data_IF_982833600430
#
_entry.id   IF_982833600430
#
_cell.length_a   1.000
_cell.length_b   1.000
_cell.length_c   1.000
_cell.angle_alpha   90.00
_cell.angle_beta   90.00
_cell.angle_gamma   90.00
#
_symmetry.space_group_name_H-M   'P 1'
#
loop_
_entity.id
_entity.type
_entity.pdbx_description
1 polymer ?
#
# COMPACT_ATOMS: atom_id res chain seq x y z
N UNK A 1 -18.86 -0.54 7.06
CA UNK A 1 -18.36 -0.49 6.14
C UNK A 1 -19.65 -0.37 4.73
N UNK A 2 -19.57 0.82 4.00
CA UNK A 2 -20.90 1.30 3.05
C UNK A 2 -20.97 -0.02 1.77
N UNK A 3 -22.28 0.12 1.26
CA UNK A 3 -21.94 -0.27 0.15
C UNK A 3 -21.12 0.30 -1.03
N UNK A 4 -20.96 1.64 -1.31
CA UNK A 4 -20.10 2.04 -2.29
C UNK A 4 -18.97 1.44 -2.07
N UNK A 5 -18.53 1.57 -0.77
CA UNK A 5 -17.12 1.33 -0.37
C UNK A 5 -16.66 -0.55 -0.76
N UNK A 6 -17.73 -1.11 -0.50
CA UNK A 6 -17.50 -2.55 -0.80
C UNK A 6 -17.47 -2.76 -2.78
N UNK A 7 -18.18 -2.44 -3.26
CA UNK A 7 -18.66 -2.14 -4.54
C UNK A 7 -16.96 -1.51 -5.14
N UNK A 8 -16.13 -0.60 -4.57
CA UNK A 8 -15.26 0.34 -5.34
C UNK A 8 -13.85 -0.97 -4.95
N UNK A 9 -14.03 -1.93 -3.80
CA UNK A 9 -13.13 -3.04 -3.52
C UNK A 9 -13.08 -3.90 -4.49
N UNK A 10 -14.32 -4.24 -4.92
CA UNK A 10 -14.58 -5.45 -5.60
C UNK A 10 -14.13 -5.08 -7.03
N UNK A 11 -14.25 -3.86 -7.48
CA UNK A 11 -14.11 -3.17 -8.91
C UNK A 11 -12.36 -3.22 -8.88
N UNK A 12 -11.78 -2.72 -7.90
CA UNK A 12 -10.25 -2.84 -7.89
C UNK A 12 -9.57 -4.27 -7.77
N UNK A 13 -10.35 -4.74 -7.12
CA UNK A 13 -9.46 -5.90 -7.49
C UNK A 13 -9.99 -6.89 -8.47
N UNK A 14 -11.08 -6.74 -8.68
CA UNK A 14 -10.97 -7.12 -10.29
C UNK A 14 -9.95 -6.79 -11.71
N UNK A 15 -10.21 -5.26 -11.33
CA UNK A 15 -8.64 -4.52 -11.98
C UNK A 15 -7.93 -4.78 -12.14
N UNK A 16 -7.12 -5.07 -10.50
CA UNK A 16 -5.72 -5.71 -10.31
C UNK A 16 -5.20 -6.61 -10.16
N UNK A 17 -6.28 -7.91 -9.98
CA UNK A 17 -6.00 -9.23 -10.28
C UNK A 17 -5.86 -9.72 -8.34
N UNK A 18 -5.64 -8.26 -7.96
CA UNK A 18 -5.77 -8.59 -6.42
C UNK A 18 -7.30 -9.66 -5.71
N UNK A 19 -7.05 -10.53 -5.18
CA UNK A 19 -7.98 -11.48 -4.45
C UNK A 19 -8.97 -10.79 -3.19
N UNK A 20 -7.89 -9.74 -2.92
CA UNK A 20 -8.51 -8.65 -1.96
C UNK A 20 -7.70 -7.10 -1.61
N UNK A 21 -9.27 -6.61 -1.01
CA UNK A 21 -8.10 -5.10 -1.12
C UNK A 21 -9.32 -4.53 -0.07
N UNK A 22 -8.32 -3.47 0.26
CA UNK A 22 -8.81 -2.72 2.07
C UNK A 22 -8.21 -1.43 1.57
N UNK A 23 -9.30 -0.62 1.53
CA UNK A 23 -9.36 0.94 1.84
C UNK A 23 -8.93 1.30 2.46
N UNK A 24 -8.27 2.53 2.23
CA UNK A 24 -7.94 3.13 3.75
C UNK A 24 -8.31 4.86 3.18
N UNK A 25 -7.56 5.56 4.50
CA UNK A 25 -8.04 7.34 4.01
C UNK A 25 -6.83 7.12 3.31
N UNK A 26 -5.60 6.95 3.37
CA UNK A 26 -4.60 7.30 2.13
C UNK A 26 -3.54 6.33 2.26
N UNK A 27 -2.64 6.80 0.78
CA UNK A 27 -1.43 5.27 1.13
C UNK A 27 -0.39 5.59 2.43
N UNK A 28 -0.30 6.34 2.58
CA UNK A 28 0.46 6.42 4.06
C UNK A 28 -0.08 5.61 4.95
N UNK A 29 -1.58 5.27 5.14
CA UNK A 29 -1.65 4.59 6.10
C UNK A 29 -1.91 3.33 5.69
N UNK A 30 -1.94 3.17 4.41
CA UNK A 30 -1.77 1.21 4.00
C UNK A 30 -0.77 1.24 4.21
N UNK A 31 0.23 1.70 4.41
CA UNK A 31 1.83 1.52 4.47
C UNK A 31 2.16 1.14 6.16
N UNK A 32 1.02 2.15 7.10
CA UNK A 32 1.40 1.79 8.14
C UNK A 32 0.40 0.67 8.76
N UNK A 33 -0.70 0.38 7.97
CA UNK A 33 -1.14 -0.98 9.09
C UNK A 33 -0.62 -1.89 8.10
N UNK A 34 -0.02 -2.03 7.07
CA UNK A 34 1.11 -3.53 6.71
C UNK A 34 2.15 -3.17 7.27
N UNK A 35 3.27 -2.69 7.97
CA UNK A 35 3.84 -2.47 8.54
C UNK A 35 3.26 -2.78 10.11
N UNK A 36 2.21 -2.79 10.94
CA UNK A 36 1.85 -3.15 11.90
C UNK A 36 2.12 -3.97 11.38
N UNK A 37 0.50 -4.85 10.86
CA UNK A 37 0.44 -6.50 10.85
C UNK A 37 0.83 -7.21 10.86
N UNK A 38 2.48 -6.87 10.03
CA UNK A 38 3.62 -8.28 9.07
C UNK A 38 4.54 -8.03 10.58
N UNK A 39 4.69 -6.72 11.40
CA UNK A 39 5.62 -6.36 12.70
C UNK A 39 7.25 -6.19 11.44
N UNK A 40 7.30 -5.46 11.00
CA UNK A 40 8.52 -5.36 10.26
C UNK A 40 8.99 -4.19 11.04
N UNK A 41 10.70 -4.94 11.28
CA UNK A 41 11.20 -3.52 12.11
C UNK A 41 12.41 -2.81 11.30
N UNK A 42 12.66 -3.69 10.10
CA UNK A 42 13.86 -3.01 9.48
C UNK A 42 13.03 -2.94 8.12
N UNK A 43 13.53 -2.23 7.17
CA UNK A 43 13.52 -2.10 5.93
C UNK A 43 14.54 -0.95 5.26
N UNK A 44 14.39 -1.21 3.37
CA UNK A 44 15.33 -0.25 2.89
C UNK A 44 14.42 0.12 2.02
N UNK A 45 14.51 1.89 1.56
CA UNK A 45 13.94 2.15 0.21
C UNK A 45 14.39 2.98 -0.17
N UNK A 46 14.16 3.83 -1.70
CA UNK A 46 14.79 4.65 -2.24
C UNK A 46 14.78 6.53 -1.00
N UNK A 47 15.43 6.76 -0.97
CA UNK A 47 15.87 8.63 -0.62
C UNK A 47 14.46 9.19 -1.40
N UNK A 48 14.64 8.92 -3.01
CA UNK A 48 13.70 10.32 -3.46
C UNK A 48 12.26 9.25 -3.36
N UNK A 49 11.67 9.66 -2.11
CA UNK A 49 10.25 9.31 -1.99
C UNK A 49 9.65 10.26 -0.88
N UNK A 50 8.34 10.32 -1.06
CA UNK A 50 7.90 11.34 -0.28
C UNK A 50 8.13 11.16 1.58
N UNK A 51 8.13 12.77 1.86
CA UNK A 51 8.78 12.81 3.11
C UNK A 51 7.89 11.86 4.27
N UNK A 52 6.23 11.66 4.30
CA UNK A 52 5.29 11.52 5.06
C UNK A 52 5.63 9.35 5.25
N UNK A 53 7.09 9.14 3.88
CA UNK A 53 7.41 7.38 4.17
C UNK A 53 8.36 7.87 5.39
N UNK A 54 9.32 7.87 5.56
CA UNK A 54 10.28 8.31 6.30
C UNK A 54 9.63 8.41 8.05
N UNK A 55 9.09 9.73 7.75
CA UNK A 55 8.35 10.14 8.95
C UNK A 55 7.39 8.55 9.61
N UNK A 56 6.53 8.05 8.66
CA UNK A 56 5.99 6.90 9.65
C UNK A 56 7.03 5.96 9.66
N UNK A 57 7.82 5.99 9.32
CA UNK A 57 8.74 4.71 9.81
C UNK A 57 9.58 4.79 11.00
N UNK A 58 9.84 6.76 11.62
CA UNK A 58 9.91 6.98 12.88
C UNK A 58 8.79 7.00 13.69
N UNK A 59 7.93 7.24 13.32
CA UNK A 59 6.69 7.23 14.10
C UNK A 59 6.58 5.36 15.03
N UNK A 60 6.60 4.35 14.04
CA UNK A 60 6.44 3.27 13.67
C UNK A 60 7.67 2.39 14.91
N UNK A 61 8.67 3.11 14.95
CA UNK A 61 10.06 2.40 15.55
C UNK A 61 10.58 1.85 14.74
N UNK A 62 10.23 1.59 13.05
CA UNK A 62 11.25 0.65 12.36
C UNK A 62 12.77 1.61 11.87
N UNK A 63 13.52 0.82 12.22
CA UNK A 63 14.92 1.19 11.53
C UNK A 63 14.61 1.13 9.79
N UNK A 64 15.51 1.79 9.32
CA UNK A 64 15.61 2.19 8.12
C UNK A 64 17.23 3.04 7.11
N UNK A 65 17.28 1.93 5.86
CA UNK A 65 18.36 2.96 5.57
C UNK A 65 17.14 3.12 3.71
N UNK A 66 18.65 4.45 3.60
CA UNK A 66 17.80 4.69 2.28
C UNK A 66 18.62 4.26 1.21
N UNK A 67 17.96 3.44 -0.11
CA UNK A 67 18.88 3.18 -1.14
C UNK A 67 18.60 4.39 -2.06
N UNK A 68 20.00 4.37 -3.16
CA UNK A 68 19.76 5.35 -4.10
C UNK A 68 19.49 4.43 -5.22
N UNK A 69 18.74 3.45 -5.29
CA UNK A 69 18.36 3.03 -6.76
C UNK A 69 17.52 3.92 -7.39
N UNK A 70 17.19 4.00 -8.37
CA UNK A 70 15.88 5.02 -9.05
C UNK A 70 15.07 3.75 -9.50
N UNK A 71 13.94 4.65 -9.19
CA UNK A 71 12.80 3.78 -9.46
C UNK A 71 11.28 5.21 -10.08
N UNK A 72 10.53 3.72 -10.44
CA UNK A 72 9.36 4.82 -11.48
C UNK A 72 8.27 4.50 -11.14
N UNK A 73 6.86 4.85 -10.67
CA UNK A 73 5.67 4.49 -10.29
C UNK A 73 5.64 3.71 -8.93
N UNK A 74 6.50 2.89 -8.58
CA UNK A 74 6.27 2.03 -7.32
C UNK A 74 7.59 1.83 -6.77
N UNK A 75 7.88 1.11 -5.79
CA UNK A 75 8.84 0.61 -5.37
C UNK A 75 8.40 -0.33 -4.01
N UNK A 76 9.67 -1.75 -3.97
CA UNK A 76 9.45 -2.09 -2.66
C UNK A 76 10.21 -1.86 -1.52
N UNK A 77 9.62 -1.69 -0.47
CA UNK A 77 10.72 -2.12 1.00
C UNK A 77 11.57 -3.06 0.78
N UNK A 78 12.71 -3.09 0.64
CA UNK A 78 13.46 -3.83 0.62
C UNK A 78 13.47 -4.95 1.92
N UNK A 79 13.51 -6.00 2.08
CA UNK A 79 13.59 -6.80 3.21
C UNK A 79 12.25 -7.41 3.76
N UNK A 80 11.02 -6.75 2.90
CA UNK A 80 9.46 -7.08 3.03
C UNK A 80 8.84 -7.26 1.92
N UNK A 81 7.62 -7.69 2.09
CA UNK A 81 6.80 -7.78 0.99
C UNK A 81 6.08 -6.69 0.91
N UNK A 82 6.34 -5.31 1.60
CA UNK A 82 5.22 -4.39 1.22
C UNK A 82 5.95 -3.78 -0.32
N UNK A 83 5.21 -3.26 -0.95
CA UNK A 83 4.96 -1.73 -2.04
C UNK A 83 4.66 -0.84 -1.71
N UNK A 84 5.25 0.22 -2.30
CA UNK A 84 4.66 1.78 -2.49
C UNK A 84 4.30 1.53 -3.73
N UNK A 85 3.01 1.70 -4.05
CA UNK A 85 2.46 1.25 -5.59
C UNK A 85 1.33 2.88 -5.62
N UNK A 86 1.66 3.77 -5.03
CA UNK A 86 1.34 5.08 -5.10
C UNK A 86 1.11 6.09 -6.04
N UNK A 87 1.91 5.45 -7.40
CA UNK A 87 1.97 5.51 -8.67
C UNK A 87 1.80 5.08 -9.57
N UNK A 88 0.94 4.10 -9.37
CA UNK A 88 1.01 2.75 -10.08
C UNK A 88 -0.45 2.33 -9.96
N UNK A 89 -1.05 2.26 -11.08
CA UNK A 89 -2.18 1.55 -11.29
C UNK A 89 -2.54 0.90 -12.71
N UNK A 90 -2.35 -0.42 -12.99
CA UNK A 90 -2.35 -1.20 -14.38
C UNK A 90 -3.20 -2.09 -14.16
N UNK A 91 -4.04 -2.64 -14.78
CA UNK A 91 -4.71 -4.27 -14.91
C UNK A 91 -3.67 -5.01 -14.43
N UNK A 92 -3.88 -6.16 -14.12
CA UNK A 92 -3.20 -7.35 -13.46
C UNK A 92 -1.87 -6.66 -12.96
N UNK A 93 -1.75 -5.71 -12.29
CA UNK A 93 -0.57 -5.13 -11.83
C UNK A 93 -0.30 -5.95 -10.00
N UNK A 94 -1.53 -6.90 -9.56
CA UNK A 94 -0.95 -7.74 -8.36
C UNK A 94 0.22 -9.03 -8.58
N UNK A 95 0.72 -8.59 -7.87
CA UNK A 95 1.96 -9.54 -7.16
C UNK A 95 1.65 -10.78 -5.89
N UNK A 96 2.02 -12.09 -6.20
CA UNK A 96 1.10 -13.10 -5.42
C UNK A 96 2.03 -12.83 -4.23
N UNK A 97 1.68 -13.43 -2.81
CA UNK A 97 1.47 -12.58 -1.48
C UNK A 97 2.91 -11.41 -1.06
N UNK A 98 2.38 -10.39 -2.13
CA UNK A 98 2.99 -8.93 -1.97
C UNK A 98 1.61 -8.51 -1.51
N UNK A 99 2.00 -6.71 -0.53
CA UNK A 99 0.97 -5.87 -0.37
C UNK A 99 1.21 -4.86 -0.73
N UNK A 100 0.68 -4.75 -1.64
CA UNK A 100 0.76 -3.10 -2.40
C UNK A 100 0.00 -2.31 -2.42
N UNK A 101 0.23 -1.14 -1.67
CA UNK A 101 -0.15 0.00 -1.44
C UNK A 101 -0.45 1.08 -2.15
N UNK A 102 -2.04 1.73 -2.86
CA UNK A 102 -2.10 2.35 -3.48
C UNK A 102 -2.52 3.51 -2.85
N UNK A 103 -2.35 4.76 -3.99
CA UNK A 103 -3.08 6.46 -3.56
C UNK A 103 -4.18 6.61 -4.63
N UNK A 104 -5.34 7.32 -3.84
CA UNK A 104 -5.97 7.88 -4.66
C UNK A 104 -6.52 9.37 -4.06
N UNK A 105 -5.41 9.91 -4.81
CA UNK A 105 -5.87 11.18 -4.68
C UNK A 105 -5.48 12.32 -6.18
N UNK A 106 -5.61 14.08 -5.88
CA UNK A 106 -4.88 14.49 -6.81
C UNK A 106 -3.60 14.18 -7.16
N UNK A 107 -3.41 14.38 -9.19
CA UNK A 107 -2.19 14.06 -9.90
C UNK A 107 -1.59 12.55 -9.42
N UNK A 108 -2.74 11.61 -9.09
CA UNK A 108 -2.50 9.90 -9.27
C UNK A 108 -2.91 9.68 -9.94
N UNK A 109 -3.08 8.24 -10.41
CA UNK A 109 -4.06 7.84 -11.70
C UNK A 109 -5.16 7.77 -11.30
N UNK A 110 -5.17 7.47 -10.76
CA UNK A 110 -7.45 7.78 -9.97
C UNK A 110 -7.23 9.13 -9.12
N UNK A 111 -7.79 9.92 -9.76
CA UNK A 111 -7.97 11.43 -9.06
C UNK A 111 -8.60 12.01 -8.44
N UNK A 112 -10.28 11.38 -8.75
CA UNK A 112 -11.60 11.62 -8.41
C UNK A 112 -11.55 11.31 -7.13
N UNK A 113 -10.98 9.93 -6.75
CA UNK A 113 -11.05 9.94 -5.56
C UNK A 113 -10.62 9.87 -4.32
N UNK A 114 -10.56 10.22 -2.93
CA UNK A 114 -9.99 10.19 -2.02
C UNK A 114 -9.16 8.87 -1.71
N UNK A 115 -7.96 8.01 -0.84
CA UNK A 115 -7.78 7.71 -0.20
C UNK A 115 -6.71 6.59 -0.72
N UNK A 116 -6.77 5.29 -0.18
CA UNK A 116 -5.68 4.39 -0.35
C UNK A 116 -6.40 3.65 -0.43
N UNK A 117 -5.57 2.03 -0.83
CA UNK A 117 -5.84 0.70 -0.95
C UNK A 117 -4.96 -0.08 -0.50
N UNK A 118 -4.62 -1.18 -0.14
CA UNK A 118 -3.78 -2.35 -0.16
C UNK A 118 -4.42 -3.53 -0.98
N UNK A 119 -3.94 -4.15 -1.53
CA UNK A 119 -3.77 -5.19 -2.40
C UNK A 119 -3.16 -6.29 -1.99
N UNK A 120 -3.58 -7.54 -1.72
CA UNK A 120 -3.06 -8.59 -1.13
C UNK A 120 -3.92 -9.69 -1.24
N UNK A 121 -3.29 -11.14 -0.79
CA UNK A 121 -3.59 -12.06 -0.99
C UNK A 121 -4.10 -13.51 0.09
N UNK A 122 -3.75 -12.73 0.99
CA UNK A 122 -4.21 -13.47 2.43
C UNK A 122 -5.51 -13.28 3.29
N UNK A 123 -6.08 -13.86 3.60
CA UNK A 123 -7.33 -14.08 3.58
C UNK A 123 -7.42 -13.33 4.97
N UNK A 124 -7.03 -14.11 5.70
CA UNK A 124 -6.73 -13.76 7.15
C UNK A 124 -6.09 -12.65 7.37
N UNK A 125 -5.20 -11.90 6.95
CA UNK A 125 -4.71 -10.52 7.02
C UNK A 125 -5.69 -9.24 6.05
N UNK A 126 -6.35 -10.17 5.69
CA UNK A 126 -7.69 -9.19 4.81
C UNK A 126 -8.52 -8.74 5.96
N UNK A 127 -8.63 -9.89 6.77
CA UNK A 127 -9.77 -9.50 8.04
C UNK A 127 -9.11 -8.84 9.23
N UNK A 128 -7.93 -8.89 9.35
CA UNK A 128 -7.38 -8.17 10.53
C UNK A 128 -6.80 -6.86 9.79
N UNK A 129 -6.70 -6.44 8.27
CA UNK A 129 -6.63 -5.15 8.23
C UNK A 129 -7.77 -4.23 7.70
N UNK A 130 -9.07 -4.82 7.88
CA UNK A 130 -10.56 -4.41 7.59
C UNK A 130 -10.62 -3.74 8.76
N UNK A 131 -10.63 -4.54 10.24
CA UNK A 131 -10.40 -4.55 11.42
C UNK A 131 -9.58 -3.06 11.70
N UNK A 132 -8.83 -2.94 11.61
CA UNK A 132 -7.87 -2.11 11.65
C UNK A 132 -7.74 -0.46 10.48
N UNK A 133 -8.49 -0.86 9.29
CA UNK A 133 -8.69 0.39 8.93
C UNK A 133 -9.86 0.93 9.01
#
# INVERSE_FOLDING_TARGET
>A
MTESVRKFEQELATFTGAPYVVTTDCCTHAIELCFRLLQIKTCRFPAHTYISVPMTMKLLGVDYEFSMTPWRDEYQFLGTPVWDSARCLKPNMYRERQYQCLSFGHSKPLDNVRGGAILLDNEEHYKQLKMMS
#
